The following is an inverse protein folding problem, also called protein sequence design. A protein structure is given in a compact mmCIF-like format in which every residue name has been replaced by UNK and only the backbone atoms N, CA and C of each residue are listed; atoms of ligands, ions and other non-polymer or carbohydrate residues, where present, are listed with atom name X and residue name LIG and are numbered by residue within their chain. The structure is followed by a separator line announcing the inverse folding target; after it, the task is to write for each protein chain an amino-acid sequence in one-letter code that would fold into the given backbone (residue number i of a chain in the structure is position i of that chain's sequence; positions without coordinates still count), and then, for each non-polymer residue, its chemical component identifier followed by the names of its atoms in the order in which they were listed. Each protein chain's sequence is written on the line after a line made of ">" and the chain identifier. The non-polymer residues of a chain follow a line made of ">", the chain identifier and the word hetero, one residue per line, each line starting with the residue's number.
data_IF_868914701224
#
_entry.id   IF_868914701224
#
_cell.length_a   1.000
_cell.length_b   1.000
_cell.length_c   1.000
_cell.angle_alpha   90.00
_cell.angle_beta   90.00
_cell.angle_gamma   90.00
#
_symmetry.space_group_name_H-M   'P 1'
#
loop_
_entity.id
_entity.type
_entity.pdbx_description
1 polymer ?
#
# COMPACT_ATOMS: atom_id res chain seq x y z
N UNK A 1 13.62 6.92 -16.91
CA UNK A 1 11.46 7.60 -16.84
C UNK A 1 11.50 8.31 -16.19
N UNK A 2 11.74 8.86 -15.17
CA UNK A 2 11.02 9.78 -14.44
C UNK A 2 11.78 11.04 -14.76
N UNK A 3 13.09 11.11 -15.26
CA UNK A 3 13.63 12.75 -15.24
C UNK A 3 12.81 13.32 -16.97
N UNK A 4 12.48 12.56 -17.59
CA UNK A 4 11.44 13.24 -18.69
C UNK A 4 10.15 13.68 -18.78
N UNK A 5 9.51 13.30 -17.12
CA UNK A 5 8.10 13.71 -16.33
C UNK A 5 8.32 14.81 -15.92
N UNK A 6 7.80 16.11 -16.11
CA UNK A 6 8.10 17.13 -14.67
C UNK A 6 7.30 16.77 -13.72
N UNK A 7 5.86 15.89 -14.11
CA UNK A 7 5.13 15.24 -12.81
C UNK A 7 5.02 14.43 -11.90
N UNK A 8 6.50 13.55 -12.45
CA UNK A 8 6.82 12.81 -11.78
C UNK A 8 8.17 13.66 -10.41
N UNK A 9 8.39 13.08 -9.37
CA UNK A 9 9.60 13.68 -8.74
C UNK A 9 9.96 12.19 -7.95
N UNK A 10 10.95 11.70 -8.44
CA UNK A 10 11.67 10.54 -7.98
C UNK A 10 12.49 11.04 -6.44
N UNK A 11 12.13 10.02 -5.44
CA UNK A 11 12.95 9.68 -4.28
C UNK A 11 13.51 8.66 -3.83
N UNK A 12 14.61 8.76 -4.08
CA UNK A 12 15.65 7.51 -3.51
C UNK A 12 16.10 7.21 -1.83
N UNK A 13 15.24 6.84 -1.39
CA UNK A 13 15.29 6.20 -0.03
C UNK A 13 14.15 5.41 0.41
N UNK A 14 14.71 4.83 1.25
CA UNK A 14 13.70 3.27 2.30
C UNK A 14 12.36 3.56 2.67
N UNK A 15 11.37 3.33 1.92
CA UNK A 15 9.98 3.55 2.09
C UNK A 15 9.65 3.30 3.70
N UNK A 16 9.83 2.08 4.43
CA UNK A 16 10.46 1.86 5.84
C UNK A 16 10.66 3.10 6.37
N UNK A 17 11.16 3.95 6.25
CA UNK A 17 11.63 5.52 6.71
C UNK A 17 10.94 6.56 6.34
N UNK A 18 9.82 6.85 6.72
CA UNK A 18 9.16 7.84 6.21
C UNK A 18 9.17 9.39 6.66
N UNK A 19 9.72 9.40 7.60
CA UNK A 19 10.65 10.90 8.34
C UNK A 19 11.94 10.80 7.45
N UNK A 20 12.63 10.55 6.75
CA UNK A 20 13.66 10.76 5.73
C UNK A 20 13.92 11.40 4.56
N UNK A 21 12.65 11.08 3.74
CA UNK A 21 12.02 12.00 3.11
C UNK A 21 10.53 13.06 3.18
N UNK A 22 10.62 13.47 4.41
CA UNK A 22 9.59 14.08 5.19
C UNK A 22 9.38 15.35 4.39
N UNK A 23 10.65 16.07 3.92
CA UNK A 23 10.83 17.58 3.72
C UNK A 23 10.31 17.44 2.11
N UNK A 24 10.78 16.47 1.39
CA UNK A 24 10.10 16.25 0.47
C UNK A 24 8.98 16.05 -0.25
N UNK A 25 7.48 15.57 0.81
CA UNK A 25 6.72 15.23 0.20
C UNK A 25 5.36 15.75 1.48
N UNK A 26 4.75 16.43 0.25
CA UNK A 26 3.38 17.01 0.72
C UNK A 26 2.26 16.40 1.02
N UNK A 27 1.16 16.48 1.50
CA UNK A 27 -0.01 15.78 1.67
C UNK A 27 -0.67 15.33 0.54
N UNK A 28 -0.44 13.99 0.26
CA UNK A 28 -0.91 13.31 -0.90
C UNK A 28 -2.47 12.92 -0.71
N UNK A 29 -3.48 12.94 -2.16
CA UNK A 29 -4.69 12.03 -1.97
C UNK A 29 -4.90 10.77 -2.30
N UNK A 30 -4.04 10.03 -2.80
CA UNK A 30 -4.05 8.56 -2.83
C UNK A 30 -2.62 8.30 -2.90
N UNK A 31 -2.30 6.63 -2.38
CA UNK A 31 -0.70 5.92 -2.18
C UNK A 31 -1.45 4.82 -2.93
N UNK A 32 -0.12 4.74 -3.94
CA UNK A 32 -0.28 3.04 -4.85
C UNK A 32 0.83 2.14 -3.95
N UNK A 33 0.83 1.22 -3.69
CA UNK A 33 1.80 0.16 -3.25
C UNK A 33 1.78 -1.08 -3.81
N UNK A 34 3.15 -0.80 -4.70
CA UNK A 34 3.59 -2.23 -5.05
C UNK A 34 4.88 -2.65 -4.80
N UNK A 35 5.25 -3.08 -3.23
CA UNK A 35 6.62 -3.47 -2.83
C UNK A 35 5.62 -5.02 -2.15
N UNK A 36 7.34 -5.42 -2.69
CA UNK A 36 7.29 -7.30 -2.43
C UNK A 36 7.85 -7.10 -1.30
N UNK A 37 7.60 -6.90 0.11
CA UNK A 37 7.85 -7.28 1.42
C UNK A 37 7.25 -7.61 2.08
N UNK A 38 7.38 -8.50 3.16
CA UNK A 38 6.20 -9.31 3.89
C UNK A 38 5.60 -8.34 4.89
N UNK A 39 6.25 -6.99 4.81
CA UNK A 39 6.20 -6.18 6.01
C UNK A 39 4.97 -5.02 5.23
N UNK A 40 4.46 -5.38 3.94
CA UNK A 40 3.88 -4.09 3.23
C UNK A 40 2.46 -3.50 4.08
N UNK A 41 2.21 -4.13 4.43
CA UNK A 41 0.95 -3.61 5.05
C UNK A 41 1.27 -1.99 6.01
N UNK A 42 2.18 -2.74 6.78
CA UNK A 42 3.18 -1.62 7.94
C UNK A 42 3.91 -0.61 6.88
N UNK A 43 4.32 -0.61 5.97
CA UNK A 43 5.31 0.26 4.96
C UNK A 43 3.64 1.18 4.99
N UNK A 44 3.08 0.42 4.06
CA UNK A 44 1.88 1.47 3.60
C UNK A 44 1.26 2.43 4.38
N UNK A 45 0.89 1.72 6.26
CA UNK A 45 0.58 2.23 7.04
C UNK A 45 1.11 3.80 7.84
N UNK A 46 2.37 3.25 7.90
CA UNK A 46 3.65 4.78 8.29
C UNK A 46 3.05 5.50 7.42
N UNK A 47 3.30 5.39 6.07
CA UNK A 47 3.34 6.31 4.81
C UNK A 47 1.71 6.63 5.14
N UNK A 48 1.00 6.44 4.79
CA UNK A 48 -0.54 6.78 5.07
C UNK A 48 -0.15 8.02 6.46
N UNK A 49 -0.13 7.40 7.43
CA UNK A 49 -0.09 7.98 8.63
C UNK A 49 0.26 9.23 8.57
N UNK A 50 1.64 9.55 7.84
CA UNK A 50 2.32 10.87 6.88
C UNK A 50 2.43 11.74 6.13
N UNK A 51 1.34 11.08 5.40
CA UNK A 51 1.45 11.55 4.14
C UNK A 51 -0.16 11.81 3.69
N UNK A 52 -0.86 10.89 4.02
CA UNK A 52 -2.21 10.77 3.14
C UNK A 52 -3.10 11.60 4.09
N UNK A 53 -4.06 11.76 3.30
CA UNK A 53 -5.32 12.88 3.90
C UNK A 53 -6.28 11.96 4.01
N UNK A 54 -7.45 12.35 5.25
CA UNK A 54 -8.22 11.92 5.63
C UNK A 54 -9.21 11.81 4.44
N UNK A 55 -9.59 10.40 4.58
CA UNK A 55 -10.36 10.31 3.56
C UNK A 55 -10.03 9.78 2.07
N UNK A 56 -8.16 9.48 2.29
CA UNK A 56 -7.71 9.63 0.73
C UNK A 56 -7.32 8.09 0.49
N UNK A 57 -7.52 8.29 -0.87
CA UNK A 57 -7.27 6.45 -1.08
C UNK A 57 -6.22 5.77 -1.15
N UNK A 58 -6.29 4.37 -0.72
CA UNK A 58 -4.64 3.65 -0.84
C UNK A 58 -5.49 2.73 -2.06
N UNK A 59 -4.31 1.97 -2.91
CA UNK A 59 -4.46 0.70 -3.32
C UNK A 59 -3.04 0.46 -3.45
N UNK A 60 -3.45 -1.26 -3.09
CA UNK A 60 -2.45 -2.04 -3.11
C UNK A 60 -2.39 -2.81 -3.22
N UNK A 61 -1.05 -3.43 -4.12
CA UNK A 61 -0.71 -4.79 -5.08
C UNK A 61 -0.33 -5.82 -4.35
N UNK A 62 -1.18 -6.69 -3.70
CA UNK A 62 -0.78 -7.86 -2.75
C UNK A 62 -0.04 -9.23 -3.72
N UNK A 63 1.22 -9.40 -3.75
CA UNK A 63 2.02 -10.51 -4.53
C UNK A 63 1.89 -11.72 -3.07
N UNK A 64 0.85 -12.47 -3.03
CA UNK A 64 1.01 -13.49 -2.10
C UNK A 64 2.50 -14.55 -2.06
N UNK A 65 2.93 -14.57 -3.09
CA UNK A 65 4.41 -15.43 -2.91
C UNK A 65 5.58 -14.74 -2.69
N UNK A 66 5.29 -13.16 -2.30
CA UNK A 66 6.62 -12.95 -2.05
C UNK A 66 6.34 -12.24 -0.02
N UNK A 67 5.15 -12.46 0.45
CA UNK A 67 4.81 -12.34 1.47
C UNK A 67 4.81 -13.90 2.71
N UNK A 68 4.13 -14.73 1.59
CA UNK A 68 4.07 -16.53 2.29
C UNK A 68 3.81 -17.57 0.95
N UNK A 69 5.32 -17.91 0.68
CA UNK A 69 5.05 -18.80 -0.70
C UNK A 69 4.57 -20.23 -0.14
N UNK A 70 4.57 -20.55 0.93
CA UNK A 70 3.99 -22.01 1.00
C UNK A 70 2.27 -21.30 2.04
N UNK A 71 1.75 -20.56 2.17
CA UNK A 71 0.17 -20.18 1.89
C UNK A 71 -0.04 -20.41 0.75
N UNK A 72 -2.02 -20.57 0.78
CA UNK A 72 -2.74 -20.37 0.16
C UNK A 72 -3.02 -18.83 -0.43
N UNK A 73 -2.67 -18.43 -1.34
CA UNK A 73 -2.81 -17.07 -2.04
C UNK A 73 -4.52 -16.37 -1.21
N UNK A 74 -5.17 -17.18 -0.98
CA UNK A 74 -6.25 -16.34 -0.50
C UNK A 74 -6.75 -16.31 1.24
N UNK A 75 -5.60 -17.35 2.06
CA UNK A 75 -5.55 -16.76 2.85
C UNK A 75 -4.30 -15.59 3.70
N UNK A 76 -3.77 -15.52 2.48
CA UNK A 76 -2.24 -14.29 2.63
C UNK A 76 -3.19 -13.16 2.11
N UNK A 77 -3.96 -12.99 1.54
CA UNK A 77 -4.83 -11.83 1.16
C UNK A 77 -5.67 -11.58 2.04
N UNK A 78 -6.57 -12.13 2.77
CA UNK A 78 -7.25 -12.20 4.38
C UNK A 78 -6.35 -11.32 4.86
N UNK A 79 -5.24 -12.17 5.63
CA UNK A 79 -4.48 -11.66 6.63
C UNK A 79 -4.03 -10.19 6.46
N UNK A 80 -3.43 -9.96 4.94
CA UNK A 80 -2.88 -8.26 4.96
C UNK A 80 -4.24 -7.28 5.35
N UNK A 81 -5.28 -7.96 4.74
CA UNK A 81 -6.53 -6.79 4.86
C UNK A 81 -6.92 -7.12 6.48
N UNK A 82 -6.57 -7.81 7.12
CA UNK A 82 -6.87 -7.17 8.47
C UNK A 82 -5.68 -6.61 8.70
N UNK A 83 -4.51 -6.97 8.50
CA UNK A 83 -3.79 -6.09 9.23
C UNK A 83 -4.19 -4.25 9.14
N UNK A 84 -4.45 -4.38 7.51
CA UNK A 84 -4.72 -3.19 7.15
C UNK A 84 -5.93 -2.08 7.98
N UNK A 85 -6.81 -3.28 8.33
CA UNK A 85 -8.33 -2.81 9.34
C UNK A 85 -7.65 -2.50 10.39
N UNK A 86 -6.44 -2.91 10.82
CA UNK A 86 -5.64 -2.92 12.22
C UNK A 86 -5.11 -1.14 11.99
N UNK A 87 -5.05 -0.89 11.23
CA UNK A 87 -4.02 0.44 10.70
C UNK A 87 -5.01 1.24 10.31
N UNK A 88 -5.95 1.43 10.61
CA UNK A 88 -7.35 2.12 10.43
C UNK A 88 -7.42 2.57 8.50
N UNK A 89 -7.05 1.47 7.84
CA UNK A 89 -7.33 1.68 6.49
C UNK A 89 -8.65 1.01 6.61
N UNK A 90 -9.45 1.39 6.00
CA UNK A 90 -10.73 0.37 5.30
C UNK A 90 -10.86 -0.02 4.41
N UNK A 91 -10.66 -1.35 3.95
CA UNK A 91 -10.91 -1.67 2.73
C UNK A 91 -12.16 -1.82 1.91
N UNK A 92 -12.40 -1.33 0.73
CA UNK A 92 -13.48 -1.09 0.07
C UNK A 92 -13.67 -2.47 -1.00
N UNK A 93 -12.83 -2.52 -1.69
CA UNK A 93 -12.86 -3.46 -2.62
C UNK A 93 -11.45 -4.66 -2.85
N UNK A 94 -11.95 -5.79 -3.39
CA UNK A 94 -10.63 -6.85 -3.54
C UNK A 94 -11.12 -7.30 -4.85
N UNK A 95 -10.00 -7.43 -5.29
CA UNK A 95 -9.97 -7.58 -6.90
C UNK A 95 -8.76 -8.97 -6.87
N UNK A 96 -8.88 -10.27 -7.39
CA UNK A 96 -7.94 -10.75 -8.26
C UNK A 96 -7.35 -10.20 -9.57
N UNK A 97 -6.24 -10.05 -9.92
CA UNK A 97 -5.66 -9.81 -11.75
C UNK A 97 -5.86 -11.15 -12.45
N UNK A 98 -6.48 -12.22 -11.90
CA UNK A 98 -6.34 -13.26 -12.81
C UNK A 98 -6.94 -12.52 -14.54
N UNK A 99 -6.73 -13.37 -15.57
CA UNK A 99 -5.85 -14.09 -16.28
C UNK A 99 -4.33 -13.35 -16.31
N UNK A 100 -4.29 -12.04 -15.59
CA UNK A 100 -3.12 -11.27 -16.16
C UNK A 100 -1.82 -11.71 -15.48
N UNK A 101 -2.22 -11.63 -14.21
CA UNK A 101 -1.02 -11.79 -12.99
C UNK A 101 -1.87 -12.90 -12.02
N UNK A 102 -0.99 -13.88 -12.06
CA UNK A 102 -1.59 -15.17 -11.01
C UNK A 102 -0.94 -14.87 -9.80
N UNK A 103 -1.71 -15.31 -8.44
CA UNK A 103 -1.30 -15.00 -7.12
C UNK A 103 -1.39 -13.49 -6.73
N UNK A 104 -1.45 -12.70 -7.31
CA UNK A 104 -2.21 -11.08 -7.18
C UNK A 104 -3.36 -10.71 -6.96
N UNK A 105 -3.34 -9.50 -6.18
CA UNK A 105 -4.65 -9.10 -5.80
C UNK A 105 -4.63 -7.54 -5.48
N UNK A 106 -5.39 -6.72 -6.22
CA UNK A 106 -5.70 -5.53 -5.62
C UNK A 106 -6.54 -4.94 -4.63
N UNK A 107 -6.17 -4.45 -3.71
CA UNK A 107 -7.06 -3.78 -2.85
C UNK A 107 -7.12 -2.47 -2.82
N UNK A 108 -8.91 -2.00 -3.02
CA UNK A 108 -8.65 -0.67 -2.89
C UNK A 108 -9.09 -0.19 -1.36
N UNK A 109 -8.86 1.07 -0.32
CA UNK A 109 -9.24 1.03 0.35
C UNK A 109 -8.80 2.35 0.80
N UNK A 110 -9.80 2.98 1.77
CA UNK A 110 -9.77 4.62 1.94
C UNK A 110 -8.86 4.75 3.95
N UNK A 111 -8.64 5.88 3.65
CA UNK A 111 -7.68 5.72 4.89
C UNK A 111 -8.73 6.81 6.11
N UNK A 112 -8.33 6.38 7.02
CA UNK A 112 -9.26 6.99 8.21
C UNK A 112 -8.35 7.41 9.27
N UNK A 113 -8.02 8.94 9.32
CA UNK A 113 -7.46 8.49 11.16
C UNK A 113 -8.02 8.42 12.44
N UNK A 114 -8.95 8.96 12.33
CA UNK A 114 -10.02 9.13 13.17
C UNK A 114 -10.83 7.37 13.50
N UNK A 115 -10.66 6.66 14.74
CA UNK A 115 -11.39 5.39 15.03
C UNK A 115 -12.89 5.71 14.44
N UNK A 116 -14.02 4.76 14.02
CA UNK A 116 -15.52 5.14 14.16
C UNK A 116 -15.70 4.68 15.47
#
# INVERSE_FOLDING_TARGET
>A
MAAKRTNVVPIVEDARQPLKYRMLMPMVDAIFADVAQPDQARIVAMNAHQFLKVGGGILISIKANCIDSTAPATKVFAMEVEKLRAERITPKEQLTLEPFERDHCLVAAEYSRYAK
#
